data_IF_710653084396
#
_entry.id   IF_710653084396
#
_cell.length_a   1.000
_cell.length_b   1.000
_cell.length_c   1.000
_cell.angle_alpha   90.00
_cell.angle_beta   90.00
_cell.angle_gamma   90.00
#
_symmetry.space_group_name_H-M   'P 1'
#
loop_
_entity.id
_entity.type
_entity.pdbx_description
1 polymer ?
#
# COMPACT_ATOMS: atom_id res chain seq x y z
N UNK A 1 37.30 -12.97 10.95
CA UNK A 1 35.53 -12.55 10.41
C UNK A 1 34.95 -11.35 10.94
N UNK A 2 35.70 -10.17 10.89
CA UNK A 2 35.02 -9.37 12.06
C UNK A 2 34.83 -8.01 11.12
N UNK A 3 34.93 -7.75 10.04
CA UNK A 3 34.69 -6.75 9.31
C UNK A 3 33.48 -6.56 7.85
N UNK A 4 33.61 -7.52 7.27
CA UNK A 4 32.85 -7.71 6.27
C UNK A 4 31.30 -7.32 6.90
N UNK A 5 30.99 -8.04 8.76
CA UNK A 5 29.68 -8.44 8.97
C UNK A 5 29.70 -7.01 9.85
N UNK A 6 30.45 -6.08 10.23
CA UNK A 6 30.44 -4.95 10.77
C UNK A 6 29.54 -3.69 9.56
N UNK A 7 30.06 -3.69 8.39
CA UNK A 7 29.76 -2.94 7.43
C UNK A 7 28.34 -2.99 6.96
N UNK A 8 27.89 -4.59 6.87
CA UNK A 8 27.01 -4.70 6.58
C UNK A 8 25.70 -4.33 7.41
N UNK A 9 26.05 -5.00 8.88
CA UNK A 9 25.14 -4.03 10.27
C UNK A 9 25.03 -2.75 10.18
N UNK A 10 25.92 -2.04 9.68
CA UNK A 10 26.00 -0.55 9.68
C UNK A 10 24.98 0.04 8.55
N UNK A 11 24.94 -0.54 7.54
CA UNK A 11 24.17 -0.15 6.46
C UNK A 11 22.94 -0.57 7.00
N UNK A 12 22.69 -1.36 7.36
CA UNK A 12 21.34 -1.98 7.31
C UNK A 12 20.67 -0.91 8.62
N UNK A 13 21.63 -0.75 9.70
CA UNK A 13 20.99 0.00 10.72
C UNK A 13 20.77 1.66 10.05
N UNK A 14 21.46 1.98 9.08
CA UNK A 14 20.78 3.41 8.68
C UNK A 14 19.89 3.30 7.80
N UNK A 15 19.52 2.04 7.04
CA UNK A 15 18.29 1.75 6.24
C UNK A 15 17.07 1.59 7.76
N UNK A 16 17.26 1.18 8.40
CA UNK A 16 16.38 1.01 9.47
C UNK A 16 16.40 2.35 10.04
N UNK A 17 16.69 2.89 10.34
CA UNK A 17 16.78 4.74 10.42
C UNK A 17 16.01 5.85 9.71
N UNK A 18 16.26 5.41 8.39
CA UNK A 18 15.80 6.15 7.20
C UNK A 18 14.33 5.79 6.96
N UNK A 19 13.56 4.21 7.29
CA UNK A 19 12.31 4.02 7.55
C UNK A 19 11.59 4.29 8.55
N UNK A 20 12.31 4.16 9.69
CA UNK A 20 11.75 4.90 10.99
C UNK A 20 11.40 6.38 10.80
N UNK A 21 12.11 7.03 10.22
CA UNK A 21 11.98 8.35 10.11
C UNK A 21 10.84 8.55 9.25
N UNK A 22 10.93 8.64 8.16
CA UNK A 22 9.90 7.79 7.00
C UNK A 22 8.56 7.89 7.85
N UNK A 23 8.11 6.57 8.31
CA UNK A 23 7.19 6.11 8.94
C UNK A 23 6.97 7.26 10.35
N UNK A 24 7.49 7.69 11.34
CA UNK A 24 7.25 9.10 12.09
C UNK A 24 6.38 10.15 11.25
N UNK A 25 7.31 10.60 10.24
CA UNK A 25 7.10 11.80 9.49
C UNK A 25 5.71 11.55 8.72
N UNK A 26 5.38 10.30 8.34
CA UNK A 26 3.84 10.25 7.93
C UNK A 26 2.89 10.44 8.99
N UNK A 27 2.83 9.16 9.86
CA UNK A 27 2.35 9.46 10.99
C UNK A 27 2.08 10.66 12.19
N UNK A 28 2.77 11.49 12.44
CA UNK A 28 2.92 12.63 13.29
C UNK A 28 2.56 13.39 12.24
N UNK A 29 2.83 14.05 11.00
CA UNK A 29 2.89 15.31 10.50
C UNK A 29 1.58 15.11 9.44
N UNK A 30 1.57 13.80 8.64
CA UNK A 30 -0.18 14.09 7.55
C UNK A 30 -0.49 12.75 7.93
N UNK A 31 -1.04 11.76 8.60
CA UNK A 31 -1.81 10.62 8.96
C UNK A 31 -2.98 10.36 7.98
N UNK A 32 -2.70 11.09 7.59
CA UNK A 32 -4.75 10.69 6.13
C UNK A 32 -4.14 11.15 4.77
N UNK A 33 -2.60 11.18 5.04
CA UNK A 33 -2.07 11.26 3.03
C UNK A 33 -2.02 10.24 2.36
N UNK A 34 -2.34 8.90 2.70
CA UNK A 34 -2.48 7.81 2.01
C UNK A 34 -3.98 7.28 2.27
N UNK A 35 -4.47 7.74 3.27
CA UNK A 35 -5.98 7.03 3.09
C UNK A 35 -6.94 7.77 2.29
N UNK A 36 -7.78 7.13 2.42
CA UNK A 36 -9.34 7.89 1.53
C UNK A 36 -10.25 8.89 2.70
N UNK A 37 -10.44 9.93 2.10
CA UNK A 37 -11.01 10.70 3.15
C UNK A 37 -13.18 10.05 2.89
N UNK A 38 -13.58 9.31 2.33
CA UNK A 38 -14.76 8.64 2.18
C UNK A 38 -14.91 7.68 3.43
N UNK A 39 -13.32 6.88 4.06
CA UNK A 39 -13.61 6.34 5.13
C UNK A 39 -14.04 6.95 6.29
N UNK A 40 -14.00 8.17 6.08
CA UNK A 40 -14.46 8.84 7.79
C UNK A 40 -15.88 8.20 7.66
N UNK A 41 -16.63 8.48 6.35
CA UNK A 41 -17.95 8.35 6.60
C UNK A 41 -18.48 6.99 7.11
N UNK A 42 -19.68 6.62 8.29
CA UNK A 42 -19.86 5.37 7.96
C UNK A 42 -20.78 4.48 6.88
N UNK A 43 -20.07 3.37 7.08
CA UNK A 43 -20.77 2.37 5.71
C UNK A 43 -22.09 2.19 5.78
N UNK A 44 -22.55 2.78 4.60
CA UNK A 44 -24.21 2.83 4.51
C UNK A 44 -24.20 1.91 2.68
N UNK A 45 -24.95 0.49 2.88
CA UNK A 45 -24.94 -0.77 2.11
C UNK A 45 -25.89 -0.41 1.03
N UNK A 46 -26.76 0.86 1.50
CA UNK A 46 -27.62 1.91 0.25
C UNK A 46 -26.95 2.75 -0.54
N UNK A 47 -26.12 3.21 -0.21
CA UNK A 47 -25.20 4.06 -1.35
C UNK A 47 -24.45 3.40 -1.10
N UNK A 48 -23.68 3.81 -2.68
CA UNK A 48 -22.20 3.65 -3.34
C UNK A 48 -21.65 4.58 -3.31
N UNK A 49 -20.39 4.89 -2.76
CA UNK A 49 -19.89 6.33 -3.36
C UNK A 49 -19.20 5.97 -5.18
N UNK A 50 -18.96 7.25 -5.26
CA UNK A 50 -19.10 7.40 -6.86
C UNK A 50 -17.71 7.34 -7.59
N UNK A 51 -16.68 7.08 -6.88
CA UNK A 51 -15.25 6.67 -6.98
C UNK A 51 -14.60 5.73 -5.66
N UNK A 52 -15.31 4.70 -6.36
CA UNK A 52 -14.76 3.59 -5.28
C UNK A 52 -13.74 2.77 -5.91
N UNK A 53 -12.18 2.89 -4.91
CA UNK A 53 -11.07 2.20 -5.23
C UNK A 53 -10.35 1.49 -4.18
N UNK A 54 -9.70 0.67 -4.16
CA UNK A 54 -9.26 -0.05 -3.02
C UNK A 54 -7.69 0.97 -2.57
N UNK A 55 -7.21 0.48 -1.64
CA UNK A 55 -6.30 1.27 -0.94
C UNK A 55 -4.87 1.48 -1.66
N UNK A 56 -4.02 2.31 -1.74
CA UNK A 56 -3.31 2.85 -2.39
C UNK A 56 -2.00 1.10 -3.06
N UNK A 57 -1.88 0.48 -2.31
CA UNK A 57 -0.76 -0.53 -2.45
C UNK A 57 -1.51 -1.71 -3.25
N UNK A 58 -3.26 -1.61 -3.89
CA UNK A 58 -3.56 -2.55 -4.17
C UNK A 58 -3.75 -1.85 -5.29
N UNK A 59 -3.53 -0.17 -5.60
CA UNK A 59 -4.12 0.16 -7.16
C UNK A 59 -4.03 -0.50 -8.45
N UNK A 60 -2.44 -1.03 -8.41
CA UNK A 60 -1.96 -1.83 -9.32
C UNK A 60 -2.95 -2.79 -10.01
N UNK A 61 -3.10 -3.92 -9.19
CA UNK A 61 -4.10 -5.53 -9.22
C UNK A 61 -5.33 -4.78 -9.47
N UNK A 62 -6.24 -3.73 -9.00
CA UNK A 62 -6.87 -2.96 -9.61
C UNK A 62 -6.99 -2.58 -11.06
N UNK A 63 -6.13 -2.24 -11.30
CA UNK A 63 -6.15 -1.88 -12.22
C UNK A 63 -5.82 -2.79 -13.70
N UNK A 64 -5.16 -3.53 -13.48
CA UNK A 64 -5.32 -4.57 -14.52
C UNK A 64 -6.49 -5.85 -14.24
N UNK A 65 -7.14 -5.70 -13.25
CA UNK A 65 -8.43 -6.05 -13.03
C UNK A 65 -9.22 -5.57 -13.96
N UNK A 66 -9.30 -4.22 -14.47
CA UNK A 66 -10.18 -2.87 -15.06
C UNK A 66 -9.96 -3.40 -16.31
N UNK A 67 -8.51 -3.80 -16.97
CA UNK A 67 -8.26 -4.47 -18.14
C UNK A 67 -8.92 -5.21 -18.86
N UNK A 68 -9.23 -6.10 -17.97
CA UNK A 68 -9.80 -7.63 -18.62
C UNK A 68 -11.55 -7.54 -18.60
N UNK A 69 -12.34 -7.36 -20.02
CA UNK A 69 -13.43 -7.36 -19.94
C UNK A 69 -14.10 -8.53 -19.27
N UNK A 70 -13.63 -9.74 -18.97
CA UNK A 70 -14.04 -10.84 -18.70
C UNK A 70 -13.64 -11.37 -17.07
N UNK A 71 -15.09 -11.13 -16.04
CA UNK A 71 -15.13 -11.23 -15.03
C UNK A 71 -14.36 -12.83 -14.38
N UNK A 72 -14.36 -13.92 -15.20
CA UNK A 72 -13.65 -15.20 -14.68
C UNK A 72 -11.74 -14.78 -15.03
N UNK A 73 -11.63 -14.23 -16.13
CA UNK A 73 -10.25 -13.92 -16.49
C UNK A 73 -9.49 -13.50 -15.31
N UNK A 74 -10.24 -12.30 -15.03
CA UNK A 74 -9.55 -11.03 -13.99
C UNK A 74 -9.01 -11.60 -12.40
N UNK A 75 -10.81 -12.69 -12.65
CA UNK A 75 -10.24 -13.34 -10.75
C UNK A 75 -9.36 -14.60 -11.48
N UNK A 76 -8.69 -14.98 -12.19
CA UNK A 76 -8.08 -16.24 -12.60
C UNK A 76 -6.57 -15.86 -12.92
N UNK A 77 -6.45 -14.36 -13.21
CA UNK A 77 -5.12 -14.18 -13.12
C UNK A 77 -4.40 -13.15 -11.80
N UNK A 78 -5.33 -12.93 -10.67
CA UNK A 78 -4.94 -12.46 -10.09
C UNK A 78 -4.17 -13.83 -8.76
N UNK A 79 -4.65 -14.86 -9.25
CA UNK A 79 -4.46 -15.91 -8.42
C UNK A 79 -3.48 -16.46 -8.69
N UNK A 80 -2.71 -16.24 -10.50
CA UNK A 80 -1.73 -17.17 -10.70
C UNK A 80 -0.33 -16.78 -9.83
N UNK A 81 -0.09 -15.59 -9.09
CA UNK A 81 1.04 -15.69 -8.56
C UNK A 81 1.15 -15.50 -7.07
#
# INVERSE_FOLDING_TARGET
MNGMTTVVLEEDLVGFLILLATLITLTLLNPNLLGDPENFNPANPLVTPVHIQPEWYFLFAYAILRSIPNKLGGVGWSLSY
#
